data_IF_502484509112
#
_entry.id   IF_502484509112
#
_cell.length_a   1.000
_cell.length_b   1.000
_cell.length_c   1.000
_cell.angle_alpha   90.00
_cell.angle_beta   90.00
_cell.angle_gamma   90.00
#
_symmetry.space_group_name_H-M   'P 1'
#
loop_
_entity.id
_entity.type
_entity.pdbx_description
1 polymer ?
#
# COMPACT_ATOMS: atom_id res chain seq x y z
N UNK A 1 2.51 -10.32 -12.76
CA UNK A 1 2.36 -11.90 -13.20
C UNK A 1 1.04 -12.43 -13.92
N UNK A 2 0.34 -12.30 -13.24
CA UNK A 2 -1.50 -12.66 -13.46
C UNK A 2 -1.71 -11.81 -14.90
N UNK A 3 -1.81 -10.75 -14.74
CA UNK A 3 -2.13 -9.92 -15.97
C UNK A 3 -1.25 -10.46 -17.45
N UNK A 4 0.13 -10.72 -17.08
CA UNK A 4 0.50 -10.92 -18.09
C UNK A 4 0.60 -12.81 -18.92
N UNK A 5 -0.23 -13.30 -17.77
CA UNK A 5 -0.49 -14.69 -18.23
C UNK A 5 -1.99 -14.65 -19.27
N UNK A 6 -2.74 -13.50 -18.42
CA UNK A 6 -3.87 -13.17 -19.01
C UNK A 6 -3.30 -12.83 -20.60
N UNK A 7 -2.56 -11.99 -20.84
CA UNK A 7 -2.35 -11.06 -21.87
C UNK A 7 -2.12 -11.99 -22.98
N UNK A 8 -1.50 -13.22 -22.57
CA UNK A 8 -1.17 -14.36 -23.60
C UNK A 8 -2.46 -15.05 -24.04
N UNK A 9 -3.32 -15.01 -23.52
CA UNK A 9 -4.73 -16.18 -23.42
C UNK A 9 -4.39 -17.08 -23.50
N UNK A 10 -5.27 -18.69 -24.12
CA UNK A 10 -4.89 -19.58 -23.81
C UNK A 10 -2.97 -20.33 -23.97
N UNK A 11 -2.53 -19.48 -24.71
CA UNK A 11 -1.04 -19.48 -24.26
C UNK A 11 -0.51 -19.27 -23.44
N UNK A 12 -0.64 -18.49 -22.32
CA UNK A 12 -0.31 -17.93 -21.37
C UNK A 12 -0.48 -18.84 -20.27
N UNK A 13 -1.61 -20.09 -20.11
CA UNK A 13 -1.79 -21.13 -19.56
C UNK A 13 -0.99 -22.97 -19.75
N UNK A 14 -0.11 -22.35 -20.94
CA UNK A 14 0.52 -23.54 -21.04
C UNK A 14 1.36 -23.35 -20.64
N UNK A 15 2.32 -24.89 -20.12
CA UNK A 15 3.14 -25.02 -18.91
C UNK A 15 4.63 -24.60 -19.69
N UNK A 16 4.58 -24.72 -20.60
CA UNK A 16 5.94 -24.29 -21.77
C UNK A 16 5.75 -22.60 -21.90
N UNK A 17 5.23 -21.93 -21.60
CA UNK A 17 5.54 -20.54 -21.44
C UNK A 17 5.84 -20.25 -20.05
N UNK A 18 5.85 -21.07 -19.19
CA UNK A 18 6.50 -20.92 -18.02
C UNK A 18 5.51 -19.58 -16.83
N UNK A 19 5.00 -19.41 -17.01
CA UNK A 19 4.11 -17.94 -16.47
C UNK A 19 3.05 -18.95 -15.40
N UNK A 20 3.03 -19.51 -15.46
CA UNK A 20 2.57 -20.69 -14.34
C UNK A 20 3.33 -21.11 -13.38
N UNK A 21 4.31 -21.51 -13.49
CA UNK A 21 5.53 -21.71 -12.69
C UNK A 21 6.19 -20.44 -12.04
N UNK A 22 5.88 -19.53 -12.61
CA UNK A 22 6.41 -17.83 -11.71
C UNK A 22 5.62 -17.76 -11.30
N UNK A 23 4.29 -17.64 -11.15
CA UNK A 23 3.20 -17.04 -10.34
C UNK A 23 3.24 -18.01 -8.80
N UNK A 24 3.32 -18.87 -9.08
CA UNK A 24 3.80 -20.29 -7.89
C UNK A 24 5.18 -19.61 -6.81
N UNK A 25 5.90 -19.65 -7.76
CA UNK A 25 7.32 -19.44 -7.21
C UNK A 25 7.49 -18.25 -6.29
N UNK A 26 6.89 -16.63 -7.11
CA UNK A 26 6.81 -15.84 -6.98
C UNK A 26 5.41 -15.73 -5.11
N UNK A 27 4.46 -17.04 -5.37
CA UNK A 27 3.68 -16.79 -4.56
C UNK A 27 4.50 -16.73 -2.49
N UNK A 28 6.12 -17.55 -2.60
CA UNK A 28 6.39 -17.71 -1.42
C UNK A 28 7.15 -16.09 -0.84
N UNK A 29 7.04 -15.22 -1.84
CA UNK A 29 7.71 -13.95 -1.46
C UNK A 29 6.37 -13.36 0.04
N UNK A 30 5.07 -13.84 -0.38
CA UNK A 30 4.21 -13.21 0.33
C UNK A 30 3.85 -13.73 1.85
N UNK A 31 4.76 -14.58 1.87
CA UNK A 31 4.67 -15.70 2.85
C UNK A 31 5.77 -15.88 3.74
N UNK A 32 6.97 -16.37 3.47
CA UNK A 32 8.52 -16.53 3.96
C UNK A 32 9.02 -15.09 4.46
N UNK A 33 9.49 -15.05 5.26
CA UNK A 33 10.01 -13.71 6.06
C UNK A 33 9.26 -13.11 6.70
N UNK A 34 7.88 -13.29 6.61
CA UNK A 34 6.89 -12.54 7.23
C UNK A 34 6.04 -12.27 6.42
N UNK A 35 4.31 -12.61 6.97
CA UNK A 35 3.23 -12.00 5.92
C UNK A 35 3.19 -10.18 5.53
N UNK A 36 2.43 -10.29 5.01
CA UNK A 36 2.15 -8.18 5.19
C UNK A 36 1.34 -8.10 5.99
N UNK A 37 0.59 -8.95 6.78
CA UNK A 37 0.07 -8.36 8.03
C UNK A 37 1.32 -8.00 9.42
N UNK A 38 2.23 -9.19 9.28
CA UNK A 38 2.96 -9.45 10.37
C UNK A 38 4.15 -8.05 9.57
N UNK A 39 4.50 -8.26 8.25
CA UNK A 39 5.64 -6.89 8.10
C UNK A 39 4.60 -5.08 8.59
N UNK A 40 3.60 -5.07 8.44
CA UNK A 40 2.43 -4.26 8.86
C UNK A 40 2.92 -4.18 10.70
N UNK A 41 2.97 -4.64 10.89
CA UNK A 41 3.18 -4.82 12.72
C UNK A 41 4.65 -4.16 12.63
N UNK A 42 5.28 -5.00 12.41
CA UNK A 42 6.60 -4.63 12.56
C UNK A 42 6.73 -3.28 11.93
N UNK A 43 6.37 -2.72 11.20
CA UNK A 43 6.79 -1.00 10.57
C UNK A 43 6.03 -0.65 12.23
N UNK A 44 5.18 -0.89 12.97
CA UNK A 44 4.15 -0.51 13.55
C UNK A 44 5.28 -0.32 14.87
N UNK A 45 5.71 -1.64 15.33
CA UNK A 45 6.82 -2.00 16.22
C UNK A 45 7.78 -0.68 15.97
N UNK A 46 8.78 -0.70 14.86
CA UNK A 46 9.61 0.45 14.47
C UNK A 46 9.43 1.81 14.61
N UNK A 47 8.22 1.97 14.19
CA UNK A 47 7.99 3.55 14.36
C UNK A 47 7.59 3.93 15.96
N UNK A 48 7.16 2.74 16.49
CA UNK A 48 6.60 3.13 18.52
C UNK A 48 8.03 2.87 18.92
N UNK A 49 8.93 2.42 19.01
CA UNK A 49 10.72 1.89 19.41
C UNK A 49 11.70 3.29 18.96
N UNK A 50 11.52 3.97 17.84
CA UNK A 50 12.16 4.63 16.98
C UNK A 50 11.59 6.01 16.56
N UNK A 51 10.94 6.22 16.77
CA UNK A 51 9.91 7.79 16.40
C UNK A 51 10.76 8.76 15.16
N UNK A 52 11.68 8.89 15.59
CA UNK A 52 13.05 10.04 14.88
C UNK A 52 12.94 9.08 13.49
N UNK A 53 13.05 7.60 13.11
CA UNK A 53 12.89 6.90 12.25
C UNK A 53 11.70 7.66 11.23
N UNK A 54 10.74 7.69 11.94
CA UNK A 54 9.33 8.08 10.73
C UNK A 54 9.82 9.69 10.38
N UNK A 55 10.30 10.51 11.14
CA UNK A 55 10.68 12.19 10.99
C UNK A 55 11.59 12.07 9.82
N UNK A 56 12.51 11.30 10.02
CA UNK A 56 13.80 11.40 9.12
C UNK A 56 13.65 10.67 7.81
N UNK A 57 12.25 9.54 7.45
CA UNK A 57 11.64 9.27 5.99
C UNK A 57 10.88 10.77 5.94
N UNK A 58 10.38 11.21 6.93
CA UNK A 58 9.48 12.41 6.35
C UNK A 58 10.74 13.32 5.78
N UNK A 59 11.74 13.91 6.38
CA UNK A 59 12.85 14.85 5.91
C UNK A 59 12.93 14.53 4.64
N UNK A 60 13.58 13.07 4.26
CA UNK A 60 13.93 12.85 2.91
C UNK A 60 13.29 12.79 2.06
N UNK A 61 11.87 12.48 2.14
CA UNK A 61 10.96 12.52 1.13
C UNK A 61 10.74 14.41 0.82
N UNK A 62 10.68 16.00 1.57
CA UNK A 62 10.59 16.42 1.62
C UNK A 62 11.65 16.98 0.97
N UNK A 63 13.12 16.60 0.85
CA UNK A 63 14.16 16.87 0.12
C UNK A 63 14.33 16.83 -1.19
N UNK A 64 13.49 15.36 -1.63
CA UNK A 64 13.17 15.10 -2.97
C UNK A 64 12.02 15.37 -3.64
N UNK A 65 10.83 15.63 -2.92
CA UNK A 65 10.28 16.68 -3.26
C UNK A 65 10.23 17.97 -3.87
N UNK A 66 11.36 18.71 -3.13
CA UNK A 66 12.23 19.67 -3.05
C UNK A 66 12.75 19.82 -4.28
N UNK A 67 13.69 18.93 -4.96
CA UNK A 67 14.87 18.66 -5.52
C UNK A 67 14.36 18.83 -7.14
N UNK A 68 12.65 18.91 -7.14
CA UNK A 68 12.45 19.05 -8.82
C UNK A 68 13.10 20.88 -9.25
N UNK A 69 13.40 20.53 -10.18
CA UNK A 69 13.52 22.10 -11.29
C UNK A 69 12.40 23.06 -11.67
N UNK A 70 12.55 24.06 -11.98
CA UNK A 70 11.75 24.62 -11.41
C UNK A 70 10.44 24.27 -13.28
N UNK A 71 11.23 24.28 -13.74
CA UNK A 71 10.43 24.10 -15.06
C UNK A 71 9.34 22.85 -15.24
N UNK A 72 10.37 21.63 -14.39
CA UNK A 72 9.41 20.28 -14.40
C UNK A 72 8.55 20.77 -13.03
N UNK A 73 8.81 20.96 -11.68
CA UNK A 73 8.04 21.57 -10.58
C UNK A 73 6.90 22.14 -11.11
N UNK A 74 6.45 22.94 -11.93
CA UNK A 74 5.23 23.70 -12.35
C UNK A 74 4.34 22.70 -13.15
N UNK A 75 5.12 21.73 -14.22
CA UNK A 75 4.61 20.79 -14.79
C UNK A 75 3.86 19.08 -14.03
N UNK A 76 4.43 19.36 -13.10
CA UNK A 76 4.13 17.99 -11.86
C UNK A 76 3.46 18.52 -10.65
N UNK A 77 2.71 19.82 -10.20
CA UNK A 77 2.16 20.48 -9.54
C UNK A 77 1.41 19.48 -8.62
N UNK A 78 0.27 19.08 -9.49
CA UNK A 78 -0.60 17.85 -9.42
C UNK A 78 -0.45 16.49 -8.18
N UNK A 79 0.96 16.17 -8.74
CA UNK A 79 1.04 14.84 -8.25
C UNK A 79 2.07 14.89 -6.84
N UNK A 80 2.90 16.36 -6.81
CA UNK A 80 3.93 16.57 -6.03
C UNK A 80 3.19 17.23 -4.90
N UNK A 81 1.71 17.67 -5.00
CA UNK A 81 0.99 17.91 -3.71
C UNK A 81 -0.21 16.81 -3.87
N UNK A 82 -0.20 15.75 -4.47
CA UNK A 82 -0.61 14.64 -4.12
C UNK A 82 0.20 13.70 -3.03
N UNK A 83 1.34 13.65 -3.49
CA UNK A 83 2.35 13.07 -2.57
C UNK A 83 2.38 14.09 -1.27
N UNK A 84 2.66 15.30 -0.70
CA UNK A 84 2.83 15.82 -0.13
C UNK A 84 1.28 15.51 1.04
N UNK A 85 0.32 15.51 0.53
CA UNK A 85 -0.96 15.02 1.17
C UNK A 85 -0.44 13.69 1.46
N UNK A 86 -0.24 12.22 0.96
CA UNK A 86 0.23 11.33 1.43
C UNK A 86 0.97 11.34 2.30
N UNK A 87 2.25 12.11 2.17
CA UNK A 87 3.28 12.30 3.27
C UNK A 87 2.68 12.69 4.78
N UNK A 88 1.49 13.74 5.10
CA UNK A 88 0.95 14.08 6.13
C UNK A 88 0.72 13.11 6.56
N UNK A 89 -0.66 12.38 5.85
CA UNK A 89 -1.88 10.80 6.33
C UNK A 89 -0.82 9.81 6.87
N UNK A 90 0.49 9.82 6.29
CA UNK A 90 1.28 8.61 6.96
C UNK A 90 1.74 9.16 8.29
N UNK A 91 2.02 9.98 8.45
CA UNK A 91 2.56 10.42 9.81
C UNK A 91 1.38 10.38 10.77
N UNK A 92 -0.06 10.95 10.48
CA UNK A 92 -0.40 10.60 11.11
C UNK A 92 -1.28 9.42 11.46
N UNK A 93 -0.91 8.07 10.30
CA UNK A 93 -1.63 7.08 10.33
C UNK A 93 -1.00 5.88 11.61
N UNK A 94 0.39 6.49 11.88
CA UNK A 94 1.41 6.14 12.71
C UNK A 94 1.25 6.68 14.30
N UNK A 95 0.88 7.37 14.49
CA UNK A 95 0.40 8.09 15.63
C UNK A 95 -0.31 7.56 16.75
N UNK A 96 0.18 7.72 17.87
CA UNK A 96 -0.32 6.78 19.16
C UNK A 96 -2.17 7.47 19.85
N UNK A 97 -2.88 6.72 19.96
CA UNK A 97 -3.27 5.57 20.02
C UNK A 97 -3.62 5.04 18.53
N UNK A 98 -2.74 3.75 18.10
CA UNK A 98 -2.94 3.57 17.07
C UNK A 98 -4.77 2.45 16.61
N UNK A 99 -5.18 2.75 15.43
CA UNK A 99 -6.28 2.06 15.16
C UNK A 99 -5.86 0.63 14.64
N UNK A 100 -6.80 -0.69 15.71
CA UNK A 100 -6.45 -2.02 14.85
C UNK A 100 -6.17 -2.38 13.53
N UNK A 101 -7.27 -1.59 12.67
CA UNK A 101 -7.24 -1.85 11.30
C UNK A 101 -6.01 -1.09 10.27
N UNK A 102 -5.58 -0.16 11.40
CA UNK A 102 -4.18 1.15 10.67
C UNK A 102 -3.35 0.30 9.91
N UNK A 103 -2.45 -0.73 10.56
CA UNK A 103 -1.28 -1.06 10.35
C UNK A 103 -1.09 -1.33 8.77
N UNK A 104 -1.82 -2.49 8.26
CA UNK A 104 -2.01 -2.73 7.05
C UNK A 104 -2.11 -1.62 5.85
N UNK A 105 -3.05 -0.85 5.48
CA UNK A 105 -3.23 0.31 4.70
C UNK A 105 -2.20 1.29 5.04
N UNK A 106 -1.51 1.24 6.20
CA UNK A 106 -0.73 2.25 6.38
C UNK A 106 0.80 1.76 5.60
N UNK A 107 0.81 0.54 5.65
CA UNK A 107 1.92 -0.05 5.21
C UNK A 107 1.67 0.15 3.69
N UNK A 108 0.82 0.20 3.00
CA UNK A 108 0.68 0.59 1.63
C UNK A 108 0.67 1.40 1.03
N UNK A 109 0.30 2.80 2.05
CA UNK A 109 0.39 4.01 1.86
C UNK A 109 2.05 4.65 1.68
N UNK A 110 2.73 3.97 2.75
CA UNK A 110 3.89 3.77 2.51
C UNK A 110 4.86 3.13 1.67
N UNK A 111 4.39 2.45 1.09
CA UNK A 111 4.90 1.98 -0.23
C UNK A 111 4.44 2.37 -1.41
N UNK A 112 3.58 3.31 -1.65
CA UNK A 112 3.00 4.39 -2.57
C UNK A 112 3.94 5.46 -2.83
N UNK A 113 4.10 5.89 -1.33
CA UNK A 113 4.70 7.37 -1.35
C UNK A 113 6.07 6.44 -1.72
N UNK A 114 6.92 5.78 -1.19
CA UNK A 114 8.18 5.48 -0.93
C UNK A 114 8.67 5.35 -2.76
N UNK A 115 7.89 4.13 -3.31
CA UNK A 115 7.27 4.16 -4.74
C UNK A 115 7.68 5.29 -5.55
N UNK A 116 6.63 6.05 -5.31
CA UNK A 116 6.37 7.53 -5.75
C UNK A 116 7.57 8.09 -6.35
N UNK A 117 8.22 8.56 -4.93
CA UNK A 117 9.49 9.41 -4.50
C UNK A 117 11.08 8.67 -5.18
N UNK A 118 10.56 7.35 -5.40
CA UNK A 118 11.90 6.81 -6.05
C UNK A 118 12.25 6.91 -7.90
N UNK A 119 11.03 6.45 -8.01
CA UNK A 119 10.24 7.26 -9.37
C UNK A 119 10.83 9.12 -9.65
N UNK A 120 10.35 9.77 -8.84
CA UNK A 120 10.17 11.62 -8.68
C UNK A 120 11.74 11.18 -8.88
N UNK A 121 13.15 11.08 -8.19
CA UNK A 121 13.95 11.15 -7.93
C UNK A 121 15.25 10.60 -9.30
N UNK A 122 14.59 9.26 -9.87
CA UNK A 122 14.36 8.70 -11.08
C UNK A 122 14.09 9.69 -12.32
N UNK A 123 13.21 10.53 -12.45
CA UNK A 123 12.77 11.42 -13.27
C UNK A 123 13.27 12.74 -13.65
N UNK A 124 13.63 13.07 -12.41
CA UNK A 124 14.53 14.41 -12.06
C UNK A 124 16.24 14.04 -12.54
N UNK A 125 16.79 12.98 -12.28
CA UNK A 125 17.75 12.62 -12.59
C UNK A 125 18.00 12.36 -13.93
N UNK A 126 16.86 11.78 -14.87
CA UNK A 126 17.09 11.68 -16.34
C UNK A 126 16.90 13.12 -16.89
N UNK A 127 16.22 13.70 -16.41
CA UNK A 127 15.69 15.30 -16.89
C UNK A 127 17.25 16.05 -17.06
N UNK A 128 18.12 15.58 -15.41
CA UNK A 128 19.65 16.76 -15.38
C UNK A 128 20.47 16.07 -16.26
N UNK A 129 20.04 14.89 -16.66
CA UNK A 129 21.23 14.14 -17.38
C UNK A 129 21.33 14.04 -19.09
N UNK A 130 19.84 14.58 -19.40
CA UNK A 130 19.51 14.57 -20.26
C UNK A 130 19.11 13.37 -21.58
N UNK A 131 18.77 12.09 -20.43
CA UNK A 131 18.31 11.33 -20.91
C UNK A 131 17.32 11.15 -21.92
N UNK A 132 17.28 10.30 -23.09
CA UNK A 132 16.18 10.28 -23.88
C UNK A 132 15.06 9.39 -23.42
N UNK A 133 15.44 9.01 -22.45
CA UNK A 133 13.50 8.40 -21.45
C UNK A 133 13.27 9.34 -20.35
N UNK A 134 13.95 10.74 -20.35
CA UNK A 134 13.45 11.38 -19.44
C UNK A 134 12.03 11.60 -19.42
N UNK A 135 11.32 11.66 -20.73
CA UNK A 135 9.68 12.25 -20.85
C UNK A 135 8.67 11.21 -20.36
N UNK A 136 10.00 9.94 -20.38
CA UNK A 136 8.89 8.49 -20.17
C UNK A 136 8.74 8.15 -19.01
N UNK A 137 10.03 8.53 -18.32
CA UNK A 137 10.18 8.37 -16.91
C UNK A 137 9.42 9.24 -15.86
N UNK A 138 9.49 10.91 -16.70
CA UNK A 138 8.47 11.76 -15.94
C UNK A 138 7.06 11.01 -15.87
N UNK A 139 6.50 10.67 -17.24
CA UNK A 139 4.86 9.87 -17.48
C UNK A 139 4.84 8.74 -15.95
N UNK A 140 6.14 7.90 -16.02
CA UNK A 140 5.69 6.61 -15.59
C UNK A 140 5.54 7.22 -13.96
N UNK A 141 5.99 8.35 -12.82
CA UNK A 141 6.07 9.01 -11.84
C UNK A 141 4.64 9.50 -12.01
N UNK A 142 4.12 10.39 -12.95
CA UNK A 142 2.60 10.76 -13.06
C UNK A 142 1.96 10.03 -13.00
N UNK A 143 1.72 8.74 -13.98
CA UNK A 143 0.93 7.59 -13.43
C UNK A 143 0.86 7.10 -12.57
N UNK A 144 2.25 6.74 -11.87
CA UNK A 144 2.23 6.21 -10.40
C UNK A 144 1.71 6.63 -9.52
N UNK A 145 1.23 8.06 -9.16
CA UNK A 145 0.75 9.06 -8.30
C UNK A 145 -0.50 8.80 -8.54
N UNK A 146 -0.62 8.93 -9.95
CA UNK A 146 -2.36 9.46 -10.06
C UNK A 146 -3.06 8.51 -10.59
N UNK A 147 -2.88 7.35 -11.09
CA UNK A 147 -3.63 6.23 -11.53
C UNK A 147 -3.21 4.51 -10.31
N UNK A 148 -1.70 4.74 -10.47
CA UNK A 148 -0.81 3.92 -9.59
C UNK A 148 -1.44 3.34 -7.89
N UNK A 149 -2.84 3.97 -7.95
CA UNK A 149 -3.45 3.89 -6.14
C UNK A 149 -3.23 4.53 -5.55
N UNK A 150 -2.44 5.25 -5.37
CA UNK A 150 -2.11 6.08 -4.14
C UNK A 150 -3.32 6.39 -3.61
N UNK A 151 -4.56 7.28 -4.30
CA UNK A 151 -5.70 7.79 -4.15
C UNK A 151 -6.55 6.62 -2.99
N UNK A 152 -6.34 5.24 -3.42
CA UNK A 152 -7.23 4.59 -3.02
C UNK A 152 -6.25 4.02 -1.48
N UNK A 153 -5.17 4.12 -1.29
CA UNK A 153 -4.37 3.97 -0.32
C UNK A 153 -4.71 4.63 0.80
N UNK A 154 -4.55 6.20 0.74
CA UNK A 154 -5.12 7.25 1.56
C UNK A 154 -6.08 7.06 1.91
N UNK A 155 -7.53 6.53 0.88
CA UNK A 155 -8.97 6.25 1.57
C UNK A 155 -9.17 4.96 2.44
N UNK A 156 -8.48 3.94 2.22
CA UNK A 156 -8.35 2.89 2.87
C UNK A 156 -7.72 3.16 4.90
N UNK A 157 -6.52 4.01 4.98
CA UNK A 157 -5.70 4.34 5.85
C UNK A 157 -7.38 5.18 6.69
N UNK A 158 -7.83 6.50 6.12
CA UNK A 158 -8.65 7.38 6.58
C UNK A 158 -9.73 6.13 7.06
N UNK A 159 -10.71 5.24 6.38
CA UNK A 159 -11.71 4.37 6.12
C UNK A 159 -10.43 3.14 7.68
N UNK A 160 -9.63 3.25 7.91
CA UNK A 160 -9.15 2.01 9.10
C UNK A 160 -9.36 3.26 10.38
N UNK A 161 -8.82 4.36 10.14
CA UNK A 161 -8.85 5.47 11.05
C UNK A 161 -10.11 5.65 11.89
N UNK A 162 -11.05 5.74 11.04
CA UNK A 162 -11.85 6.25 11.48
C UNK A 162 -13.29 5.11 11.97
N UNK A 163 -12.74 3.48 11.87
CA UNK A 163 -13.03 2.50 12.45
C UNK A 163 -13.21 2.17 13.82
N UNK A 164 -14.14 2.36 14.16
CA UNK A 164 -14.97 1.73 15.78
C UNK A 164 -14.57 0.57 15.96
N UNK A 165 -15.28 0.35 17.39
CA UNK A 165 -14.93 -0.57 18.33
C UNK A 165 -16.35 -1.87 17.41
N UNK A 166 -17.31 -1.01 17.13
CA UNK A 166 -18.28 -1.86 16.49
C UNK A 166 -18.17 -2.37 14.77
N UNK A 167 -17.26 -1.37 14.70
CA UNK A 167 -16.59 -2.53 12.95
C UNK A 167 -15.79 -3.27 13.27
N UNK A 168 -15.37 -3.90 14.35
CA UNK A 168 -14.36 -4.55 14.69
C UNK A 168 -15.29 -5.98 14.95
N UNK A 169 -16.32 -5.50 15.84
CA UNK A 169 -17.64 -6.64 16.04
C UNK A 169 -18.04 -6.88 14.67
N UNK A 170 -18.71 -6.25 14.28
CA UNK A 170 -19.34 -6.76 12.63
C UNK A 170 -17.68 -7.46 11.75
N UNK A 171 -16.76 -7.30 11.63
CA UNK A 171 -16.25 -7.92 10.53
C UNK A 171 -16.08 -9.47 11.62
N UNK A 172 -16.05 -9.41 12.94
CA UNK A 172 -16.12 -10.67 13.26
C UNK A 172 -17.03 -11.73 12.96
N UNK A 173 -18.49 -10.90 13.47
CA UNK A 173 -19.73 -11.71 12.50
C UNK A 173 -19.26 -12.28 11.33
N UNK A 174 -19.34 -11.60 10.53
CA UNK A 174 -18.93 -11.23 9.43
C UNK A 174 -18.39 -13.19 8.92
N UNK A 175 -17.12 -12.75 9.72
CA UNK A 175 -15.78 -13.95 9.32
C UNK A 175 -16.54 -15.14 9.95
N UNK A 176 -17.02 -15.12 11.55
CA UNK A 176 -17.55 -16.10 11.93
C UNK A 176 -18.85 -16.52 12.41
N UNK A 177 -19.41 -16.23 11.45
CA UNK A 177 -21.10 -15.78 12.03
C UNK A 177 -21.43 -14.91 13.19
N UNK A 178 -22.63 -14.72 13.28
CA UNK A 178 -23.13 -14.00 14.70
C UNK A 178 -23.22 -14.60 15.76
N UNK A 179 -22.72 -14.48 16.89
CA UNK A 179 -22.95 -15.15 18.35
C UNK A 179 -23.84 -15.44 18.60
N UNK A 180 -24.52 -16.91 18.66
CA UNK A 180 -25.93 -16.50 19.44
C UNK A 180 -25.66 -16.60 20.79
N UNK A 181 -26.52 -15.78 21.77
CA UNK A 181 -26.15 -15.70 23.21
C UNK A 181 -26.59 -16.76 23.83
N UNK A 182 -25.80 -17.48 24.59
CA UNK A 182 -26.29 -18.81 25.12
C UNK A 182 -27.70 -18.85 25.49
N UNK A 183 -28.48 -17.85 26.50
CA UNK A 183 -29.45 -17.29 26.66
C UNK A 183 -30.74 -17.14 25.95
N UNK A 184 -31.07 -17.26 24.96
CA UNK A 184 -31.98 -17.60 23.74
C UNK A 184 -32.40 -18.74 23.96
N UNK A 185 -32.94 -19.59 24.85
CA UNK A 185 -33.66 -20.36 24.82
C UNK A 185 -34.65 -20.50 23.32
N UNK A 186 -34.60 -21.00 22.03
CA UNK A 186 -35.06 -21.03 21.35
C UNK A 186 -34.50 -21.69 19.84
N UNK A 187 -34.40 -23.51 20.35
CA UNK A 187 -34.91 -24.03 19.35
C UNK A 187 -33.97 -24.81 18.33
N UNK A 188 -33.32 -25.64 17.85
CA UNK A 188 -33.07 -25.86 16.33
C UNK A 188 -31.50 -26.42 16.38
N UNK A 189 -30.66 -27.30 15.94
CA UNK A 189 -29.62 -27.40 15.82
C UNK A 189 -28.57 -27.00 14.90
N UNK A 190 -27.64 -25.78 14.86
CA UNK A 190 -26.84 -25.45 13.80
C UNK A 190 -25.68 -26.42 14.03
N UNK A 191 -26.12 -27.24 13.18
CA UNK A 191 -25.11 -28.87 12.28
C UNK A 191 -24.27 -27.61 11.36
N UNK A 192 -22.93 -27.19 11.27
CA UNK A 192 -21.69 -27.22 10.43
C UNK A 192 -20.75 -27.30 11.08
N UNK A 193 -20.24 -29.16 11.52
CA UNK A 193 -19.03 -29.21 11.18
C UNK A 193 -18.51 -29.59 10.29
N UNK A 194 -17.14 -28.88 10.01
CA UNK A 194 -16.36 -29.78 9.19
C UNK A 194 -16.10 -30.67 9.31
#
# INVERSE_FOLDING_TARGET
MEECMVALGGAGYMAENALGRLIQDALVEKIWEGTVAVLALDLVRAVSRAPAALDAFAAWAEEVLSSCPADLRSALAAPLTSLRAALRELASAYAAPLAPLVPRPALFLFSHIASGLFLLEHAVWACGAGEASAPTDVEVFVRWVDEGGLAAARDDVRRAQAADGERLRVNGDIVYGARCDPGSTGGGPARARL
#
